data_IF_552173573176
#
_entry.id   IF_552173573176
#
_cell.length_a   1.000
_cell.length_b   1.000
_cell.length_c   1.000
_cell.angle_alpha   90.00
_cell.angle_beta   90.00
_cell.angle_gamma   90.00
#
_symmetry.space_group_name_H-M   'P 1'
#
loop_
_entity.id
_entity.type
_entity.pdbx_description
1 polymer ?
#
# COMPACT_ATOMS: atom_id res chain seq x y z
N UNK A 1 22.98 -10.64 9.20
CA UNK A 1 24.04 -10.47 8.25
C UNK A 1 25.70 -11.07 9.28
N UNK A 2 25.79 -12.16 7.90
CA UNK A 2 27.12 -12.17 8.05
C UNK A 2 27.74 -11.79 7.66
N UNK A 3 29.22 -10.22 8.09
CA UNK A 3 30.23 -10.35 7.00
C UNK A 3 31.32 -10.81 6.85
N UNK A 4 31.82 -10.45 5.83
CA UNK A 4 33.34 -11.33 5.49
C UNK A 4 34.41 -11.21 5.93
N UNK A 5 34.18 -11.60 7.71
CA UNK A 5 35.59 -11.16 8.73
C UNK A 5 36.38 -11.66 8.22
N UNK A 6 36.60 -13.13 7.61
CA UNK A 6 37.52 -14.49 7.37
C UNK A 6 37.77 -14.35 5.69
N UNK A 7 37.67 -13.68 5.04
CA UNK A 7 38.39 -13.87 3.47
C UNK A 7 37.52 -15.21 2.71
N UNK A 8 36.41 -15.41 2.80
CA UNK A 8 35.64 -16.25 2.82
C UNK A 8 34.68 -15.57 1.43
N UNK A 9 34.95 -15.53 0.43
CA UNK A 9 33.06 -15.18 -0.61
C UNK A 9 32.32 -15.75 0.06
N UNK A 10 30.92 -14.62 -0.33
CA UNK A 10 30.01 -15.16 0.30
C UNK A 10 29.25 -16.16 -0.75
N UNK A 11 28.89 -16.75 -1.28
CA UNK A 11 28.62 -17.24 -1.97
C UNK A 11 27.33 -17.64 -1.55
N UNK A 12 25.99 -16.65 -2.17
CA UNK A 12 24.68 -16.80 -2.56
C UNK A 12 23.98 -17.57 -3.69
N UNK A 13 22.62 -18.27 -3.46
CA UNK A 13 22.30 -18.87 -4.34
C UNK A 13 21.75 -17.65 -5.16
N UNK A 14 21.95 -18.22 -6.89
CA UNK A 14 21.50 -16.82 -7.51
C UNK A 14 19.97 -16.90 -7.86
N UNK A 15 19.11 -15.61 -7.47
CA UNK A 15 17.85 -15.23 -7.80
C UNK A 15 17.37 -15.53 -8.95
N UNK A 16 16.29 -16.72 -9.02
CA UNK A 16 15.59 -17.46 -10.09
C UNK A 16 14.86 -16.60 -10.92
N UNK A 17 14.15 -15.25 -10.32
CA UNK A 17 14.24 -14.25 -11.07
C UNK A 17 14.44 -12.93 -11.19
N UNK A 18 15.11 -12.22 -11.60
CA UNK A 18 15.52 -10.43 -11.82
C UNK A 18 14.34 -10.09 -11.91
N UNK A 19 14.42 -8.55 -10.90
CA UNK A 19 13.33 -7.37 -11.64
C UNK A 19 13.06 -7.19 -13.17
N UNK A 20 14.07 -7.38 -14.16
CA UNK A 20 14.24 -6.99 -15.34
C UNK A 20 13.26 -7.84 -16.05
N UNK A 21 13.17 -9.81 -15.08
CA UNK A 21 12.38 -10.39 -16.20
C UNK A 21 11.16 -10.18 -15.44
N UNK A 22 10.90 -9.44 -14.32
CA UNK A 22 9.45 -9.35 -13.56
C UNK A 22 9.03 -8.23 -14.78
N UNK A 23 9.75 -6.87 -14.77
CA UNK A 23 8.87 -5.94 -15.33
C UNK A 23 8.63 -6.38 -16.98
N UNK A 24 9.57 -6.91 -17.57
CA UNK A 24 9.18 -7.58 -19.39
C UNK A 24 7.61 -8.42 -19.07
N UNK A 25 7.94 -9.11 -18.02
CA UNK A 25 6.65 -9.71 -17.89
C UNK A 25 5.20 -9.05 -17.58
N UNK A 26 5.28 -7.84 -16.63
CA UNK A 26 4.23 -7.42 -16.67
C UNK A 26 3.97 -6.36 -17.50
N UNK A 27 4.29 -5.76 -18.52
CA UNK A 27 4.49 -5.00 -19.78
C UNK A 27 3.67 -6.03 -20.81
N UNK A 28 3.96 -7.39 -21.29
CA UNK A 28 3.84 -8.32 -22.15
C UNK A 28 2.17 -8.72 -21.57
N UNK A 29 2.42 -8.80 -20.35
CA UNK A 29 1.30 -9.19 -19.31
C UNK A 29 -0.35 -8.04 -19.63
N UNK A 30 -0.03 -6.55 -19.43
CA UNK A 30 -0.58 -5.66 -19.45
C UNK A 30 -0.82 -5.18 -21.11
N UNK A 31 0.18 -5.45 -21.85
CA UNK A 31 -0.29 -5.49 -23.57
C UNK A 31 -1.08 -6.74 -24.07
N UNK A 32 -1.75 -7.74 -23.34
CA UNK A 32 -2.66 -8.96 -23.46
C UNK A 32 -3.81 -8.61 -23.38
N UNK A 33 -4.22 -7.43 -23.28
CA UNK A 33 -5.59 -6.72 -22.61
C UNK A 33 -6.04 -6.57 -21.41
N UNK A 34 -4.59 -7.01 -20.77
CA UNK A 34 -5.33 -6.25 -19.19
C UNK A 34 -5.38 -5.18 -19.11
N UNK A 35 -4.18 -4.33 -19.56
CA UNK A 35 -4.02 -2.97 -19.51
C UNK A 35 -6.06 -2.36 -19.93
N UNK A 36 -6.45 -2.53 -20.80
CA UNK A 36 -7.95 -1.63 -20.60
C UNK A 36 -8.69 -2.26 -20.05
N UNK A 37 -8.31 -3.40 -19.23
CA UNK A 37 -9.41 -4.40 -18.66
C UNK A 37 -9.40 -3.21 -17.32
N UNK A 38 -8.32 -3.30 -16.88
CA UNK A 38 -7.99 -2.45 -15.45
C UNK A 38 -8.37 -1.64 -15.92
N UNK A 39 -7.91 -0.45 -17.07
CA UNK A 39 -7.91 0.85 -16.99
C UNK A 39 -9.55 1.17 -16.82
N UNK A 40 -10.31 0.65 -17.68
CA UNK A 40 -11.73 0.66 -17.95
C UNK A 40 -12.32 0.28 -16.24
N UNK A 41 -11.96 -0.40 -15.63
CA UNK A 41 -12.32 -0.44 -13.89
C UNK A 41 -11.95 0.99 -13.18
N UNK A 42 -11.05 1.32 -13.26
CA UNK A 42 -10.51 2.08 -12.22
C UNK A 42 -11.24 3.53 -12.96
N UNK A 43 -11.58 4.00 -14.30
CA UNK A 43 -12.18 5.06 -14.82
C UNK A 43 -13.83 4.54 -14.26
N UNK A 44 -14.22 3.52 -14.12
CA UNK A 44 -15.61 3.58 -13.58
C UNK A 44 -15.71 3.77 -11.92
N UNK A 45 -14.59 3.38 -11.55
CA UNK A 45 -14.18 3.79 -9.72
C UNK A 45 -14.37 5.10 -9.48
N UNK A 46 -13.52 5.65 -9.88
CA UNK A 46 -13.02 6.66 -9.21
C UNK A 46 -13.92 8.06 -10.10
N UNK A 47 -14.48 7.92 -11.04
CA UNK A 47 -14.98 8.75 -12.14
C UNK A 47 -14.18 9.56 -12.60
N UNK A 48 -14.65 10.74 -13.36
CA UNK A 48 -13.94 12.12 -13.96
C UNK A 48 -13.43 12.70 -13.21
N UNK A 49 -14.16 12.92 -12.12
CA UNK A 49 -13.57 14.21 -11.29
C UNK A 49 -13.11 13.75 -10.04
N UNK A 50 -11.72 14.50 -9.08
CA UNK A 50 -11.44 13.88 -7.86
C UNK A 50 -11.49 15.04 -6.99
N UNK A 51 -12.77 15.43 -6.20
CA UNK A 51 -12.58 16.62 -5.56
C UNK A 51 -11.44 16.29 -4.04
N UNK A 52 -11.01 17.65 -4.21
CA UNK A 52 -9.70 18.14 -2.92
C UNK A 52 -10.92 17.77 -1.70
N UNK A 53 -10.34 16.96 -1.27
CA UNK A 53 -10.65 16.89 0.72
C UNK A 53 -10.13 17.70 1.55
N UNK A 54 -11.08 18.38 1.56
CA UNK A 54 -10.92 20.07 2.49
C UNK A 54 -10.81 19.11 3.95
N UNK A 55 -9.53 19.30 4.41
CA UNK A 55 -9.14 18.83 5.78
C UNK A 55 -8.67 19.98 6.85
N UNK A 56 -9.10 20.07 7.61
CA UNK A 56 -8.82 21.45 9.13
C UNK A 56 -7.43 21.21 9.03
N UNK A 57 -6.74 22.15 8.40
CA UNK A 57 -4.88 22.24 7.82
C UNK A 57 -4.80 23.60 9.04
N UNK A 58 -3.97 23.11 9.33
CA UNK A 58 -3.25 24.68 10.28
C UNK A 58 -2.78 25.69 9.29
N UNK A 59 -2.62 25.26 8.59
CA UNK A 59 -1.63 26.14 7.61
C UNK A 59 -2.16 25.96 5.89
N UNK A 60 -2.48 26.74 4.60
CA UNK A 60 -2.84 26.95 3.61
C UNK A 60 -1.52 25.78 2.55
N UNK A 61 -2.22 24.99 2.01
CA UNK A 61 -1.36 23.84 0.73
C UNK A 61 -0.20 24.50 0.37
N UNK A 62 1.02 24.19 0.28
CA UNK A 62 2.04 25.01 -0.79
C UNK A 62 2.08 24.59 -1.95
N UNK A 63 2.34 25.59 -2.74
CA UNK A 63 2.57 24.80 -3.85
C UNK A 63 3.52 23.96 -4.52
N UNK A 64 4.97 23.99 -3.88
CA UNK A 64 5.99 22.89 -3.69
C UNK A 64 5.39 22.22 -2.71
N UNK A 65 5.83 20.71 -2.50
CA UNK A 65 5.44 20.46 -1.72
C UNK A 65 7.12 20.01 -0.95
N UNK A 66 7.55 20.17 0.68
CA UNK A 66 8.56 19.99 1.53
C UNK A 66 8.95 18.45 1.47
N UNK A 67 7.91 17.72 1.43
CA UNK A 67 8.43 16.22 2.18
C UNK A 67 8.84 15.97 3.27
N UNK A 68 8.37 16.95 4.01
CA UNK A 68 8.82 17.13 5.46
C UNK A 68 7.59 16.64 5.99
N UNK A 69 7.61 15.41 6.78
CA UNK A 69 6.28 14.87 7.26
C UNK A 69 6.53 14.45 9.30
N UNK A 70 5.63 14.45 9.74
CA UNK A 70 5.78 13.72 11.21
C UNK A 70 4.98 12.48 11.37
N UNK A 71 5.61 11.72 12.93
CA UNK A 71 4.75 10.70 12.64
C UNK A 71 4.01 10.62 13.77
N UNK A 72 2.88 9.95 14.28
CA UNK A 72 1.67 10.12 15.61
C UNK A 72 1.61 9.04 15.78
N UNK A 73 1.72 8.11 16.75
CA UNK A 73 1.73 7.01 16.95
C UNK A 73 0.13 6.71 18.02
N UNK A 74 -0.84 6.03 17.49
CA UNK A 74 -2.15 5.45 17.99
C UNK A 74 -2.09 4.26 18.28
N UNK A 75 -2.46 4.07 19.74
CA UNK A 75 -2.35 2.79 19.95
C UNK A 75 -3.61 2.36 20.43
N UNK A 76 -3.81 0.86 20.10
CA UNK A 76 -5.20 0.44 19.91
C UNK A 76 -4.92 -0.44 21.35
N UNK A 77 -5.74 -0.48 22.63
CA UNK A 77 -5.37 -1.30 23.74
C UNK A 77 -5.80 -2.75 23.56
N UNK A 78 -5.86 -3.54 24.17
CA UNK A 78 -5.57 -5.32 23.78
C UNK A 78 -7.74 -6.08 23.41
N UNK A 79 -8.08 -5.20 24.48
CA UNK A 79 -9.13 -5.37 25.12
C UNK A 79 -10.12 -4.78 23.26
N UNK A 80 -10.07 -3.93 22.94
CA UNK A 80 -10.66 -2.67 22.35
C UNK A 80 -10.04 -4.31 20.55
N UNK A 81 -8.95 -4.20 20.35
CA UNK A 81 -8.49 -4.79 19.31
C UNK A 81 -9.23 -6.10 19.25
N UNK A 82 -9.23 -6.99 20.11
CA UNK A 82 -10.44 -8.28 20.48
C UNK A 82 -11.44 -8.07 20.03
N UNK A 83 -11.98 -7.32 20.42
CA UNK A 83 -13.57 -6.58 19.80
C UNK A 83 -13.79 -5.94 18.53
N UNK A 84 -12.50 -5.32 17.92
CA UNK A 84 -12.74 -5.11 16.75
C UNK A 84 -13.09 -6.67 16.11
N UNK A 85 -11.29 -7.05 15.96
CA UNK A 85 -11.50 -8.71 14.96
C UNK A 85 -13.03 -9.63 15.50
N UNK A 86 -13.56 -9.62 16.65
CA UNK A 86 -14.88 -10.66 17.07
C UNK A 86 -15.81 -9.73 15.99
N UNK A 87 -16.03 -8.20 15.80
CA UNK A 87 -16.89 -7.62 15.20
C UNK A 87 -16.58 -7.94 13.88
N UNK A 88 -15.61 -7.75 12.98
CA UNK A 88 -15.11 -8.06 12.04
C UNK A 88 -15.41 -9.54 11.76
N UNK A 89 -15.18 -10.45 12.03
CA UNK A 89 -15.37 -11.81 12.04
C UNK A 89 -16.85 -12.06 11.39
N UNK A 90 -17.85 -11.55 12.96
CA UNK A 90 -19.03 -11.23 12.75
C UNK A 90 -20.15 -10.74 11.74
N UNK A 91 -19.04 -9.49 10.76
CA UNK A 91 -19.85 -9.04 9.66
C UNK A 91 -19.20 -9.71 8.18
N UNK A 92 -18.19 -10.57 8.98
CA UNK A 92 -18.07 -11.34 7.11
C UNK A 92 -16.39 -10.76 6.73
N UNK A 93 -16.05 -9.65 7.06
CA UNK A 93 -15.00 -8.36 6.72
C UNK A 93 -13.98 -8.48 7.34
N UNK A 94 -12.38 -7.77 6.59
CA UNK A 94 -10.98 -8.27 7.28
C UNK A 94 -11.22 -6.85 8.34
N UNK A 95 -10.37 -6.92 9.43
CA UNK A 95 -10.16 -6.08 10.34
C UNK A 95 -9.21 -4.66 9.64
N UNK A 96 -8.58 -4.56 8.34
CA UNK A 96 -8.58 -3.86 7.67
C UNK A 96 -10.06 -2.87 7.16
N UNK A 97 -10.83 -3.71 6.23
CA UNK A 97 -11.96 -2.64 5.96
C UNK A 97 -12.88 -2.39 7.12
N UNK A 98 -12.91 -2.83 8.60
CA UNK A 98 -13.19 -2.06 9.18
C UNK A 98 -12.64 -0.81 9.90
N UNK A 99 -11.13 -1.14 9.84
CA UNK A 99 -10.45 -0.18 10.10
C UNK A 99 -10.97 1.36 9.36
N UNK A 100 -10.56 0.62 7.72
CA UNK A 100 -10.69 2.20 7.08
C UNK A 100 -12.26 2.35 7.34
N UNK A 101 -12.88 1.77 7.05
CA UNK A 101 -14.93 2.52 7.12
C UNK A 101 -14.62 3.52 8.53
N UNK A 102 -14.04 2.79 9.96
CA UNK A 102 -13.53 3.88 11.14
C UNK A 102 -13.08 5.30 10.47
N UNK A 103 -12.15 5.27 9.43
CA UNK A 103 -11.61 6.55 9.27
C UNK A 103 -12.26 7.42 7.64
N UNK A 104 -13.22 6.98 7.23
CA UNK A 104 -14.00 7.00 6.07
C UNK A 104 -14.96 7.90 6.43
#
# INVERSE_FOLDING_TARGET
YRSPSLGREITLAPLPIQYADYALWQRNWLEMGEQERQLAYWKQQLGEQQPILELPTDRPRPALRSYEGARLDVGLDAALLDGLKVLARQQGITLFMLLLASLQ
#
